data_IF_061850684725
#
_entry.id   IF_061850684725
#
_cell.length_a   1.000
_cell.length_b   1.000
_cell.length_c   1.000
_cell.angle_alpha   90.00
_cell.angle_beta   90.00
_cell.angle_gamma   90.00
#
_symmetry.space_group_name_H-M   'P 1'
#
loop_
_entity.id
_entity.type
_entity.pdbx_description
1 polymer ?
#
# COMPACT_ATOMS: atom_id res chain seq x y z
N UNK A 1 20.89 21.06 20.91
CA UNK A 1 20.70 20.69 19.44
C UNK A 1 19.79 21.27 18.57
N UNK A 2 20.35 22.05 17.14
CA UNK A 2 19.51 22.82 16.60
C UNK A 2 17.86 22.17 16.29
N UNK A 3 17.12 22.67 16.87
CA UNK A 3 15.38 22.27 16.18
C UNK A 3 15.84 22.65 15.19
N UNK A 4 15.58 21.59 13.93
CA UNK A 4 16.12 21.95 12.48
C UNK A 4 14.44 21.92 11.97
N UNK A 5 13.85 22.71 11.66
CA UNK A 5 12.75 23.05 10.43
C UNK A 5 12.22 21.83 10.24
N UNK A 6 11.22 21.37 10.69
CA UNK A 6 10.35 20.50 9.81
C UNK A 6 10.46 20.51 8.23
N UNK A 7 10.73 19.37 8.17
CA UNK A 7 10.80 19.37 6.38
C UNK A 7 9.38 19.40 5.91
N UNK A 8 9.84 21.32 5.16
CA UNK A 8 8.29 21.28 5.22
C UNK A 8 8.01 21.11 3.43
N UNK A 9 8.94 20.70 2.85
CA UNK A 9 8.45 20.03 1.36
C UNK A 9 8.80 18.85 1.76
N UNK A 10 8.04 18.10 0.48
CA UNK A 10 8.39 16.13 0.50
C UNK A 10 8.27 15.78 -0.88
N UNK A 11 9.09 15.18 -1.50
CA UNK A 11 9.12 14.84 -2.63
C UNK A 11 7.74 13.70 -3.00
N UNK A 12 7.28 13.77 -4.14
CA UNK A 12 6.38 12.67 -4.55
C UNK A 12 6.89 11.98 -5.61
N UNK A 13 6.44 10.15 -5.13
CA UNK A 13 7.55 9.12 -6.02
C UNK A 13 6.04 8.63 -6.84
N UNK A 14 6.07 9.18 -8.13
CA UNK A 14 5.14 8.52 -9.23
C UNK A 14 5.18 7.63 -9.64
N UNK A 15 4.31 6.55 -9.51
CA UNK A 15 4.73 4.99 -10.36
C UNK A 15 3.18 4.76 -11.15
N UNK A 16 3.27 3.79 -11.55
CA UNK A 16 2.20 3.75 -13.06
C UNK A 16 0.97 4.06 -12.58
N UNK A 17 -0.01 3.83 -11.60
CA UNK A 17 -1.28 4.89 -11.04
C UNK A 17 -1.20 5.45 -9.85
N UNK A 18 -0.11 5.45 -8.95
CA UNK A 18 -0.11 5.90 -8.10
C UNK A 18 0.80 7.10 -7.71
N UNK A 19 0.77 8.17 -7.13
CA UNK A 19 2.03 8.87 -6.24
C UNK A 19 1.73 9.24 -4.97
N UNK A 20 2.68 8.04 -4.30
CA UNK A 20 3.25 8.84 -2.83
C UNK A 20 4.20 9.64 -2.77
N UNK A 21 3.58 10.00 -1.47
CA UNK A 21 4.57 11.01 -0.37
C UNK A 21 5.62 10.05 0.26
N UNK A 22 7.17 10.60 -0.24
CA UNK A 22 8.32 10.09 0.57
C UNK A 22 8.87 11.38 1.48
N UNK A 23 9.53 10.29 2.45
CA UNK A 23 10.41 10.92 3.81
C UNK A 23 11.99 10.94 3.45
N UNK A 24 12.58 11.86 3.76
CA UNK A 24 13.48 12.10 4.42
C UNK A 24 14.45 12.10 5.58
N UNK A 25 13.68 12.65 6.44
CA UNK A 25 14.16 13.63 7.61
C UNK A 25 12.79 12.57 8.50
N UNK A 26 12.99 12.02 9.81
CA UNK A 26 11.93 11.47 10.93
C UNK A 26 11.39 12.81 11.59
N UNK A 27 10.71 12.39 12.00
CA UNK A 27 9.35 13.59 12.57
C UNK A 27 8.21 13.25 11.15
N UNK A 28 7.88 13.90 10.19
CA UNK A 28 6.20 14.02 9.51
C UNK A 28 5.65 12.72 9.38
N UNK A 29 6.41 11.71 10.08
CA UNK A 29 5.92 10.43 9.04
C UNK A 29 4.30 10.31 9.51
N UNK A 30 3.77 10.29 10.58
CA UNK A 30 2.39 10.28 11.07
C UNK A 30 1.40 10.95 10.15
N UNK A 31 1.67 12.69 9.38
CA UNK A 31 1.01 12.51 8.27
C UNK A 31 1.22 12.08 7.35
N UNK A 32 2.35 11.86 6.84
CA UNK A 32 2.59 11.03 5.72
C UNK A 32 2.08 9.56 5.74
N UNK A 33 2.01 9.09 6.72
CA UNK A 33 1.34 7.47 6.66
C UNK A 33 -0.15 7.99 6.24
N UNK A 34 -0.73 9.01 7.38
CA UNK A 34 -2.25 9.03 7.09
C UNK A 34 -2.65 9.90 5.58
N UNK A 35 -1.80 10.31 4.97
CA UNK A 35 -2.05 11.30 3.31
C UNK A 35 -1.96 10.19 2.27
N UNK A 36 -1.04 9.20 2.26
CA UNK A 36 -0.74 7.72 1.66
C UNK A 36 -1.75 6.73 1.86
N UNK A 37 -2.46 6.63 3.19
CA UNK A 37 -3.27 5.70 3.39
C UNK A 37 -4.79 6.10 2.65
N UNK A 38 -4.65 7.47 2.78
CA UNK A 38 -6.33 8.26 2.30
C UNK A 38 -5.68 8.15 0.50
N UNK A 39 -4.66 8.75 -0.08
CA UNK A 39 -4.41 8.03 -1.59
C UNK A 39 -4.79 6.71 -1.99
N UNK A 40 -4.30 6.30 -0.84
CA UNK A 40 -4.37 4.28 -1.99
C UNK A 40 -5.80 3.79 -1.50
N UNK A 41 -6.54 4.18 -0.68
CA UNK A 41 -7.79 4.05 -0.77
C UNK A 41 -8.71 5.21 -1.31
N UNK A 42 -8.54 5.73 -2.69
CA UNK A 42 -8.94 6.87 -3.39
C UNK A 42 -9.74 7.66 -2.40
N UNK A 43 -9.40 7.79 -1.31
CA UNK A 43 -10.73 9.17 -0.77
C UNK A 43 -9.76 10.49 -0.99
N UNK A 44 -9.09 10.56 -0.94
CA UNK A 44 -8.46 11.90 -1.68
C UNK A 44 -7.39 11.77 -3.05
N UNK A 45 -7.93 13.28 -3.39
CA UNK A 45 -7.19 13.26 -4.72
C UNK A 45 -5.45 13.33 -4.67
N UNK A 46 -4.79 12.09 -5.14
CA UNK A 46 -3.13 12.17 -5.59
C UNK A 46 -2.78 13.65 -5.69
N UNK A 47 -1.36 14.12 -4.97
CA UNK A 47 -0.32 14.98 -4.94
C UNK A 47 -0.08 15.46 -6.56
N UNK A 48 0.94 16.69 -6.57
CA UNK A 48 1.30 16.56 -7.81
C UNK A 48 2.63 16.14 -7.91
N UNK A 49 3.04 16.26 -9.71
CA UNK A 49 4.07 14.63 -9.45
C UNK A 49 5.25 15.14 -9.12
N UNK A 50 5.67 16.07 -8.52
CA UNK A 50 7.54 16.52 -7.95
C UNK A 50 7.32 16.54 -6.74
N UNK A 51 6.41 17.27 -5.68
CA UNK A 51 6.40 17.68 -4.06
C UNK A 51 4.88 18.14 -4.14
N UNK A 52 5.33 18.15 -2.70
CA UNK A 52 3.98 18.79 -1.75
C UNK A 52 4.75 18.89 -0.37
N UNK A 53 3.78 20.23 -0.30
CA UNK A 53 4.14 20.60 1.01
C UNK A 53 3.80 20.26 2.75
N UNK A 54 3.96 20.36 3.35
CA UNK A 54 3.67 20.28 5.09
C UNK A 54 2.24 21.19 4.93
N UNK A 55 2.16 22.26 4.63
CA UNK A 55 0.83 23.03 4.72
C UNK A 55 -0.17 22.59 3.77
N UNK A 56 0.34 22.08 2.24
CA UNK A 56 -0.70 21.25 1.40
C UNK A 56 -1.59 20.24 1.96
N UNK A 57 -0.62 19.22 2.60
CA UNK A 57 -1.07 17.75 3.15
C UNK A 57 -2.14 17.89 4.61
N UNK A 58 -1.55 18.95 5.13
CA UNK A 58 -2.45 19.66 6.54
C UNK A 58 -3.88 20.26 6.04
N UNK A 59 -3.38 21.12 5.09
CA UNK A 59 -4.86 21.53 4.56
C UNK A 59 -5.81 20.17 3.69
N UNK A 60 -4.85 19.87 3.44
CA UNK A 60 -6.18 18.70 2.32
C UNK A 60 -6.69 17.59 3.21
N UNK A 61 -6.05 17.44 4.29
CA UNK A 61 -6.66 16.45 5.82
C UNK A 61 -7.63 17.33 6.37
N UNK A 62 -7.57 18.54 6.82
CA UNK A 62 -8.40 19.45 7.22
C UNK A 62 -9.84 19.30 6.47
N UNK A 63 -9.61 19.70 5.34
CA UNK A 63 -10.82 19.79 4.54
C UNK A 63 -11.44 18.61 3.80
N UNK A 64 -10.41 17.47 4.45
CA UNK A 64 -11.23 16.10 4.76
C UNK A 64 -12.31 15.78 5.76
N UNK A 65 -11.69 16.26 6.73
CA UNK A 65 -12.49 15.87 8.03
C UNK A 65 -14.00 16.68 7.94
N UNK A 66 -13.20 17.76 7.46
CA UNK A 66 -14.79 18.92 7.46
C UNK A 66 -15.82 18.72 6.44
N UNK A 67 -15.54 17.86 5.31
CA UNK A 67 -16.23 17.39 4.58
C UNK A 67 -17.22 16.35 4.80
N UNK A 68 -16.86 15.84 5.72
CA UNK A 68 -17.52 14.68 6.17
C UNK A 68 -18.98 15.03 7.28
N UNK A 69 -20.13 14.77 6.12
CA UNK A 69 -21.61 15.34 6.92
C UNK A 69 -21.70 14.33 7.98
N UNK A 70 -21.79 15.04 8.97
CA UNK A 70 -22.37 14.42 10.59
C UNK A 70 -23.67 15.35 10.98
N UNK A 71 -24.24 14.36 11.21
CA UNK A 71 -26.00 14.60 11.59
C UNK A 71 -25.72 15.42 13.21
N UNK A 72 -26.31 16.33 13.24
CA UNK A 72 -26.40 17.29 14.44
C UNK A 72 -26.48 16.55 15.35
N UNK A 73 -27.60 15.21 15.67
CA UNK A 73 -27.49 15.08 16.80
C UNK A 73 -26.78 14.12 17.53
N UNK A 74 -25.85 13.79 16.57
CA UNK A 74 -24.59 12.81 16.98
C UNK A 74 -23.37 13.48 17.44
N UNK A 75 -23.62 14.07 18.79
CA UNK A 75 -22.83 14.84 19.65
C UNK A 75 -21.27 13.84 19.67
N UNK A 76 -21.44 12.86 19.87
CA UNK A 76 -19.77 12.21 19.90
C UNK A 76 -18.62 12.20 18.63
N UNK A 77 -19.76 12.26 17.04
CA UNK A 77 -19.35 12.51 16.17
C UNK A 77 -18.95 14.04 16.11
N UNK A 78 -19.54 14.91 16.51
CA UNK A 78 -19.09 16.03 16.54
C UNK A 78 -18.02 16.49 17.47
N UNK A 79 -17.45 15.87 18.40
CA UNK A 79 -16.71 16.05 19.46
C UNK A 79 -15.36 15.51 18.83
N UNK A 80 -15.75 13.96 17.93
CA UNK A 80 -14.69 13.51 17.71
C UNK A 80 -13.89 14.21 16.25
N UNK A 81 -14.72 14.90 15.64
CA UNK A 81 -14.56 15.82 14.46
C UNK A 81 -13.93 16.78 15.03
N UNK A 82 -14.04 17.54 15.86
CA UNK A 82 -13.42 18.74 16.76
C UNK A 82 -12.22 18.33 17.19
N UNK A 83 -11.83 17.40 18.19
CA UNK A 83 -10.76 16.79 18.22
C UNK A 83 -9.98 16.48 17.63
N UNK A 84 -10.16 16.01 16.32
CA UNK A 84 -9.76 15.92 14.93
C UNK A 84 -8.98 16.87 14.37
N UNK A 85 -10.09 17.86 14.05
CA UNK A 85 -9.58 19.05 13.67
C UNK A 85 -8.58 19.75 14.49
N UNK A 86 -8.65 20.04 15.81
CA UNK A 86 -7.02 20.10 16.77
C UNK A 86 -6.15 19.54 16.54
N UNK A 87 -5.81 18.37 16.16
CA UNK A 87 -4.83 17.25 15.82
C UNK A 87 -4.37 17.98 14.66
N UNK A 88 -5.16 18.04 13.55
CA UNK A 88 -4.60 18.57 12.25
C UNK A 88 -4.07 19.72 12.16
N UNK A 89 -4.68 20.92 13.36
CA UNK A 89 -4.27 22.51 13.47
C UNK A 89 -2.53 22.04 14.33
N UNK A 90 -2.75 20.93 14.57
CA UNK A 90 -1.19 21.06 15.89
C UNK A 90 -0.04 20.46 14.55
N UNK A 91 1.24 21.33 15.18
CA UNK A 91 2.83 21.04 14.43
C UNK A 91 2.94 19.32 15.12
N UNK A 92 1.94 18.90 15.37
CA UNK A 92 2.76 17.27 16.38
C UNK A 92 2.47 16.21 15.45
N UNK A 93 1.64 15.74 14.18
CA UNK A 93 2.33 15.02 13.36
C UNK A 93 3.04 15.81 12.30
N UNK A 94 3.57 16.67 12.35
CA UNK A 94 4.87 17.02 11.63
C UNK A 94 6.56 16.79 12.16
N UNK A 95 5.89 16.87 13.73
CA UNK A 95 7.45 16.61 14.15
C UNK A 95 7.19 15.13 15.09
N UNK A 96 6.35 14.31 15.02
CA UNK A 96 6.54 13.18 15.99
C UNK A 96 5.18 12.76 16.67
N UNK A 97 5.05 12.03 16.96
CA UNK A 97 3.94 11.31 17.76
C UNK A 97 4.12 10.28 18.85
N UNK A 98 4.02 11.08 19.92
CA UNK A 98 4.02 9.78 21.40
C UNK A 98 3.37 9.02 21.29
N UNK A 99 3.27 8.12 21.20
CA UNK A 99 1.98 6.78 21.19
C UNK A 99 2.69 5.80 21.98
N UNK A 100 1.69 4.93 23.22
CA UNK A 100 2.12 4.31 24.29
C UNK A 100 1.96 3.05 24.03
N UNK A 101 1.99 1.62 23.25
CA UNK A 101 1.40 0.48 23.16
C UNK A 101 1.23 -0.16 24.09
N UNK A 102 0.23 -1.13 23.87
CA UNK A 102 -0.14 -1.97 24.93
C UNK A 102 0.03 -3.44 24.37
N UNK A 103 0.77 -4.40 24.78
CA UNK A 103 1.10 -5.86 24.10
C UNK A 103 -0.31 -7.02 24.10
N UNK A 104 -1.21 -6.06 25.12
CA UNK A 104 -2.95 -7.30 24.94
C UNK A 104 -2.84 -7.67 23.46
N UNK A 105 -2.98 -6.67 22.57
CA UNK A 105 -2.98 -6.45 21.21
C UNK A 105 -2.52 -5.74 20.36
N UNK A 106 -2.55 -6.23 18.99
CA UNK A 106 -1.85 -5.53 18.18
C UNK A 106 -2.29 -4.32 17.57
N UNK A 107 -4.22 -3.77 18.10
CA UNK A 107 -4.64 -2.56 18.06
C UNK A 107 -4.85 -1.92 18.99
N UNK A 108 -3.92 -2.39 20.18
CA UNK A 108 -4.25 -1.79 21.88
C UNK A 108 -2.90 -0.61 21.46
N UNK A 109 -3.85 0.56 21.82
CA UNK A 109 -2.93 1.68 22.73
C UNK A 109 -3.75 2.54 23.83
N UNK A 110 -2.90 3.11 24.61
CA UNK A 110 -2.91 4.08 25.33
C UNK A 110 -3.83 5.51 24.69
N UNK A 111 -4.58 5.83 25.35
CA UNK A 111 -5.53 6.77 24.60
C UNK A 111 -4.82 8.40 24.88
N UNK A 112 -4.75 8.85 23.43
CA UNK A 112 -4.51 10.26 23.25
C UNK A 112 -5.44 10.41 22.29
N UNK A 113 -5.64 11.72 22.33
CA UNK A 113 -6.34 12.30 21.25
C UNK A 113 -6.05 12.18 20.04
N UNK A 114 -4.91 11.79 19.15
CA UNK A 114 -4.64 11.47 18.06
C UNK A 114 -5.26 10.30 17.30
N UNK A 115 -5.85 9.62 18.62
CA UNK A 115 -6.04 7.97 18.19
C UNK A 115 -7.11 8.49 17.62
N UNK A 116 -8.20 9.19 18.59
CA UNK A 116 -9.34 9.82 17.66
C UNK A 116 -9.60 10.69 16.54
N UNK A 117 -8.09 10.75 15.82
CA UNK A 117 -7.91 10.94 14.39
C UNK A 117 -8.17 9.79 13.38
N UNK A 118 -7.29 8.98 14.01
CA UNK A 118 -7.55 7.68 13.29
C UNK A 118 -8.69 7.16 13.01
N UNK A 119 -9.36 6.88 14.03
CA UNK A 119 -11.00 6.55 14.07
C UNK A 119 -11.72 6.96 13.57
N UNK A 120 -11.61 8.81 13.59
CA UNK A 120 -12.22 9.52 12.84
C UNK A 120 -12.26 9.09 11.31
N UNK A 121 -10.76 9.29 11.36
CA UNK A 121 -10.60 8.64 9.63
C UNK A 121 -10.73 6.98 8.94
N UNK A 122 -11.39 6.33 9.79
CA UNK A 122 -11.40 5.26 9.90
C UNK A 122 -10.69 4.20 8.88
N UNK A 123 -8.88 4.94 9.88
CA UNK A 123 -7.99 4.29 8.95
C UNK A 123 -7.31 3.05 10.31
N UNK A 124 -7.29 2.38 10.46
CA UNK A 124 -6.99 0.82 11.26
C UNK A 124 -5.65 1.65 11.71
N UNK A 125 -5.32 1.59 12.89
CA UNK A 125 -3.85 1.58 13.67
C UNK A 125 -3.43 0.48 14.48
N UNK A 126 -2.35 -0.13 14.39
CA UNK A 126 -1.58 -1.18 14.44
C UNK A 126 -0.31 -1.20 15.18
N UNK A 127 0.26 -1.85 15.98
CA UNK A 127 1.50 -2.24 16.47
C UNK A 127 1.72 -3.93 16.12
N UNK A 128 2.98 -4.35 15.58
CA UNK A 128 3.41 -5.63 15.43
C UNK A 128 4.15 -6.70 17.02
N UNK A 129 4.49 -5.58 18.14
CA UNK A 129 4.90 -5.72 19.16
C UNK A 129 3.96 -6.25 20.32
N UNK A 130 3.36 -7.76 20.13
CA UNK A 130 2.76 -8.60 21.15
C UNK A 130 3.07 -10.09 21.20
N UNK A 131 3.28 -10.18 22.75
CA UNK A 131 4.49 -11.46 22.87
C UNK A 131 2.70 -12.63 22.21
N UNK A 132 3.21 -13.97 21.87
CA UNK A 132 2.25 -15.36 21.86
C UNK A 132 1.60 -15.47 23.24
N UNK A 133 0.75 -16.19 23.00
CA UNK A 133 -0.15 -16.80 24.62
C UNK A 133 0.70 -18.02 25.25
N UNK A 134 1.52 -18.23 24.14
CA UNK A 134 2.51 -19.65 24.61
C UNK A 134 3.78 -19.06 25.44
N UNK A 135 4.33 -17.42 25.60
CA UNK A 135 5.34 -17.08 25.78
C UNK A 135 4.45 -17.21 27.77
N UNK A 136 5.69 -17.50 28.08
CA UNK A 136 5.90 -17.54 29.71
C UNK A 136 5.06 -16.44 30.52
N UNK A 137 5.92 -15.42 29.66
CA UNK A 137 5.25 -13.56 30.41
C UNK A 137 4.39 -13.60 29.95
N UNK A 138 3.47 -14.02 29.01
CA UNK A 138 2.27 -13.49 28.45
C UNK A 138 1.41 -13.16 29.68
N UNK A 139 0.94 -13.61 30.54
CA UNK A 139 0.19 -13.15 31.40
C UNK A 139 0.13 -11.94 32.62
N UNK A 140 1.49 -11.77 32.13
CA UNK A 140 2.13 -10.43 33.11
C UNK A 140 2.48 -8.98 31.92
N UNK A 141 2.81 -9.65 30.64
CA UNK A 141 3.29 -8.20 29.56
C UNK A 141 1.63 -7.93 28.96
N UNK A 142 0.42 -9.41 29.05
CA UNK A 142 -0.38 -8.42 28.09
C UNK A 142 -1.06 -7.32 29.17
N UNK A 143 -1.10 -7.45 30.18
CA UNK A 143 -1.34 -6.29 30.83
C UNK A 143 -1.11 -5.09 31.14
N UNK A 144 0.45 -4.58 30.27
CA UNK A 144 1.08 -3.61 30.45
C UNK A 144 0.98 -2.74 29.21
N UNK A 145 1.55 -1.62 29.41
CA UNK A 145 1.46 -0.91 28.22
C UNK A 145 3.35 -0.91 27.92
N UNK A 146 4.21 0.00 27.27
CA UNK A 146 4.86 -0.01 27.23
C UNK A 146 6.04 0.80 27.74
N UNK A 147 5.40 1.98 28.40
CA UNK A 147 5.47 2.88 29.44
C UNK A 147 5.94 1.70 31.13
N UNK A 148 4.67 1.07 30.79
CA UNK A 148 5.03 0.56 32.31
C UNK A 148 5.96 -0.74 32.26
N UNK A 149 5.81 -0.93 31.18
CA UNK A 149 7.17 -2.30 31.31
C UNK A 149 8.40 -2.03 31.32
N UNK A 150 9.11 -0.62 30.91
CA UNK A 150 9.93 0.05 31.26
C UNK A 150 10.46 0.15 32.48
N UNK A 151 9.22 0.53 33.20
CA UNK A 151 9.70 0.92 34.86
C UNK A 151 9.64 -0.12 35.45
N UNK A 152 8.98 -1.27 34.73
CA UNK A 152 9.60 -2.74 35.77
C UNK A 152 11.08 -3.25 35.16
N UNK A 153 11.23 -2.83 34.05
CA UNK A 153 12.43 -3.03 33.48
C UNK A 153 14.05 -2.99 34.78
N UNK A 154 13.58 -2.24 35.64
CA UNK A 154 14.52 -1.84 36.55
C UNK A 154 14.19 -2.85 37.73
N UNK A 155 13.31 -3.33 37.90
CA UNK A 155 13.55 -4.46 38.51
C UNK A 155 14.50 -5.79 38.56
N UNK A 156 15.24 -6.32 39.36
CA UNK A 156 16.09 -7.83 39.32
C UNK A 156 15.28 -8.45 39.34
N UNK A 157 14.22 -8.28 40.01
CA UNK A 157 13.54 -9.47 40.21
C UNK A 157 12.43 -10.11 38.43
N UNK A 158 12.47 -9.15 37.81
CA UNK A 158 11.69 -8.98 36.45
C UNK A 158 12.65 -9.60 35.52
N UNK A 159 13.53 -10.57 35.43
CA UNK A 159 14.18 -11.12 34.67
C UNK A 159 14.01 -11.67 32.91
N UNK A 160 12.73 -12.39 33.07
CA UNK A 160 11.89 -13.10 32.14
C UNK A 160 11.30 -11.60 31.25
N UNK A 161 11.04 -10.85 31.48
CA UNK A 161 10.79 -9.52 31.01
C UNK A 161 11.75 -8.76 30.44
N UNK A 162 12.79 -8.48 31.14
CA UNK A 162 14.48 -8.07 30.27
C UNK A 162 14.51 -8.82 29.41
N UNK A 163 14.96 -10.32 29.40
CA UNK A 163 14.83 -11.15 28.03
C UNK A 163 14.21 -11.02 27.08
N UNK A 164 12.63 -10.52 27.29
CA UNK A 164 11.98 -10.84 26.50
C UNK A 164 11.74 -9.55 25.56
N UNK A 165 12.12 -8.00 26.24
CA UNK A 165 12.48 -7.25 26.31
C UNK A 165 13.25 -6.72 24.82
N UNK A 166 14.81 -7.04 25.20
CA UNK A 166 15.77 -7.31 24.70
C UNK A 166 15.43 -8.46 23.28
N UNK A 167 15.09 -9.43 23.36
CA UNK A 167 14.45 -10.17 22.29
C UNK A 167 13.77 -9.71 21.35
N UNK A 168 13.00 -8.97 21.51
CA UNK A 168 12.22 -7.99 21.06
C UNK A 168 12.46 -6.78 20.46
N UNK A 169 13.57 -5.95 20.78
CA UNK A 169 14.08 -4.77 20.59
C UNK A 169 13.40 -4.24 19.13
N UNK A 170 13.63 -4.77 18.62
CA UNK A 170 13.22 -4.24 17.14
C UNK A 170 11.72 -3.80 17.23
N UNK A 171 10.63 -4.03 18.12
CA UNK A 171 9.60 -3.66 18.12
C UNK A 171 8.37 -4.76 17.34
N UNK A 172 8.47 -5.86 17.17
CA UNK A 172 8.51 -6.86 16.19
C UNK A 172 8.27 -8.03 16.80
N UNK A 173 7.04 -8.86 16.33
CA UNK A 173 6.86 -10.09 16.95
C UNK A 173 6.21 -11.19 15.58
N UNK A 174 6.86 -12.86 15.43
CA UNK A 174 6.11 -13.32 14.36
C UNK A 174 4.83 -13.20 14.78
N UNK A 175 4.17 -13.33 16.01
CA UNK A 175 2.62 -13.38 16.47
C UNK A 175 1.95 -12.46 16.16
N UNK A 176 2.46 -10.82 16.65
CA UNK A 176 2.13 -10.03 15.97
C UNK A 176 1.72 -9.68 14.84
N UNK A 177 2.49 -9.82 13.74
CA UNK A 177 2.54 -9.95 12.92
C UNK A 177 1.02 -10.55 12.12
N UNK A 178 1.35 -12.07 12.42
CA UNK A 178 0.31 -13.02 12.29
C UNK A 178 -1.40 -12.28 12.74
N UNK A 179 -0.99 -12.03 13.81
CA UNK A 179 -2.55 -11.11 14.70
C UNK A 179 -3.01 -10.19 13.65
N UNK A 180 -1.84 -9.02 13.12
CA UNK A 180 -2.29 -8.27 12.06
C UNK A 180 -3.23 -9.04 11.24
N UNK A 181 -2.17 -9.86 10.27
CA UNK A 181 -2.92 -10.18 8.96
C UNK A 181 -4.31 -11.26 9.57
N UNK A 182 -4.98 -12.00 10.80
CA UNK A 182 -6.10 -12.22 10.87
C UNK A 182 -7.40 -11.00 11.16
N UNK A 183 -6.68 -9.70 11.48
CA UNK A 183 -7.49 -8.79 11.40
C UNK A 183 -7.70 -7.65 10.04
N UNK A 184 -6.89 -8.00 9.19
CA UNK A 184 -7.26 -7.39 8.23
C UNK A 184 -7.02 -8.30 6.71
N UNK A 185 -8.19 -7.72 5.69
CA UNK A 185 -8.96 -7.96 5.13
C UNK A 185 -7.67 -8.28 3.47
N UNK A 186 -7.51 -8.92 2.41
CA UNK A 186 -6.89 -8.47 1.59
C UNK A 186 -6.93 -7.59 0.96
N UNK A 187 -6.15 -6.58 0.53
CA UNK A 187 -6.17 -5.20 -0.30
C UNK A 187 -6.50 -4.11 0.81
N UNK A 188 -6.87 -4.42 2.10
CA UNK A 188 -7.10 -3.44 3.17
C UNK A 188 -6.01 -2.92 3.46
N UNK A 189 -6.21 -1.63 3.13
CA UNK A 189 -4.66 -0.54 3.95
C UNK A 189 -5.08 0.24 5.34
N UNK A 190 -3.69 -0.03 6.03
CA UNK A 190 -3.78 0.30 7.64
C UNK A 190 -2.67 1.50 7.67
N UNK A 191 -2.65 2.20 8.53
CA UNK A 191 -0.98 2.50 9.13
C UNK A 191 -0.39 1.53 10.42
N UNK A 192 1.02 1.14 10.74
CA UNK A 192 1.26 0.40 11.32
C UNK A 192 2.28 1.27 12.31
N UNK A 193 2.34 1.44 13.59
CA UNK A 193 3.60 1.34 14.63
C UNK A 193 4.74 0.95 14.88
N UNK A 194 5.73 1.21 14.57
CA UNK A 194 6.99 0.08 14.58
C UNK A 194 8.37 1.59 15.08
N UNK A 195 9.07 0.75 15.68
CA UNK A 195 10.34 1.54 15.91
C UNK A 195 10.41 3.26 15.80
N UNK A 196 9.41 3.25 16.41
CA UNK A 196 9.15 5.34 16.34
C UNK A 196 8.59 5.56 15.42
N UNK A 197 8.03 4.99 14.44
CA UNK A 197 7.64 5.16 12.71
C UNK A 197 6.49 4.71 12.66
N UNK A 198 5.69 5.77 11.91
CA UNK A 198 4.30 5.16 11.28
C UNK A 198 4.73 5.08 10.24
N UNK A 199 4.07 3.98 9.00
CA UNK A 199 3.96 3.41 7.32
C UNK A 199 2.70 2.87 7.41
N UNK A 200 2.44 2.96 6.46
CA UNK A 200 1.27 2.38 5.20
C UNK A 200 1.52 1.01 5.35
N UNK A 201 0.74 0.31 5.62
CA UNK A 201 0.79 -1.77 5.75
C UNK A 201 -0.85 -1.68 4.85
N UNK A 202 -0.35 -3.32 4.26
CA UNK A 202 -1.58 -4.06 3.72
C UNK A 202 -1.37 -5.51 3.65
N UNK A 203 -2.49 -6.27 3.74
CA UNK A 203 -2.20 -7.67 3.53
C UNK A 203 -2.50 -8.20 2.04
N UNK A 204 -2.22 -8.45 1.34
CA UNK A 204 -2.19 -9.19 -0.14
C UNK A 204 -1.59 -10.48 -0.87
N UNK A 205 -2.04 -11.47 -1.35
CA UNK A 205 -1.03 -12.63 -1.99
C UNK A 205 -0.43 -13.56 -0.72
N UNK A 206 -1.42 -13.34 0.74
CA UNK A 206 -0.68 -14.13 2.32
C UNK A 206 0.36 -13.45 2.14
N UNK A 207 0.70 -12.36 2.28
CA UNK A 207 1.59 -11.62 2.91
C UNK A 207 1.60 -10.27 2.91
N UNK A 208 2.28 -9.66 4.46
CA UNK A 208 1.56 -8.40 4.92
C UNK A 208 3.14 -7.76 4.19
N UNK A 209 2.75 -6.34 3.66
CA UNK A 209 3.30 -5.42 2.62
C UNK A 209 3.62 -4.01 3.28
N UNK A 210 5.00 -3.54 3.62
CA UNK A 210 4.69 -1.66 4.03
C UNK A 210 5.19 -1.05 2.92
N UNK A 211 4.23 0.15 2.50
CA UNK A 211 4.62 0.69 1.41
C UNK A 211 6.18 1.71 2.05
N UNK A 212 7.01 1.28 0.76
CA UNK A 212 8.32 2.02 0.97
C UNK A 212 8.39 3.26 0.58
N UNK A 213 8.09 4.55 1.75
CA UNK A 213 8.22 5.96 1.60
C UNK A 213 9.77 6.46 1.06
N UNK A 214 10.48 5.31 1.77
CA UNK A 214 12.12 6.28 1.69
C UNK A 214 12.11 7.03 0.56
N UNK A 215 13.03 8.17 0.34
CA UNK A 215 13.31 8.69 -0.67
C UNK A 215 14.49 8.63 -1.54
N UNK A 216 15.05 7.96 -0.89
CA UNK A 216 16.28 6.96 -1.55
C UNK A 216 15.79 5.96 -2.87
N UNK A 217 14.50 5.60 -2.58
CA UNK A 217 13.73 4.83 -3.68
C UNK A 217 13.27 5.76 -4.90
N UNK A 218 13.18 7.27 -4.80
CA UNK A 218 12.58 8.00 -5.31
C UNK A 218 12.45 7.66 -7.07
N UNK A 219 13.48 7.22 -7.51
CA UNK A 219 13.48 7.36 -8.81
C UNK A 219 14.24 6.05 -9.41
N UNK A 220 13.16 4.53 -8.00
CA UNK A 220 12.91 3.28 -8.76
C UNK A 220 11.45 2.73 -8.47
N UNK A 221 10.56 3.18 -9.34
CA UNK A 221 9.12 3.18 -9.55
C UNK A 221 8.65 1.93 -9.54
N UNK A 222 10.00 0.72 -9.46
CA UNK A 222 9.24 -0.67 -9.71
C UNK A 222 8.88 -1.60 -8.39
N UNK A 223 9.64 -0.38 -7.37
CA UNK A 223 10.05 -0.94 -6.26
C UNK A 223 8.87 -0.05 -5.14
N UNK A 224 7.50 -0.63 -4.63
CA UNK A 224 6.45 0.43 -4.24
C UNK A 224 6.66 -0.59 -2.91
N UNK A 225 5.96 -1.65 -2.62
CA UNK A 225 6.12 -2.34 -1.23
C UNK A 225 7.17 -3.31 -0.87
N UNK A 226 7.23 -3.49 0.43
CA UNK A 226 8.19 -4.44 1.04
C UNK A 226 8.09 -5.36 1.63
N UNK A 227 7.95 -6.59 1.93
CA UNK A 227 7.38 -7.54 2.34
C UNK A 227 7.66 -7.50 4.26
N UNK A 228 6.62 -7.59 4.87
CA UNK A 228 7.18 -7.46 6.09
C UNK A 228 7.28 -8.13 6.89
N UNK A 229 8.65 -8.03 7.44
CA UNK A 229 9.37 -9.29 8.15
C UNK A 229 9.58 -8.82 9.60
N UNK A 230 9.85 -9.13 10.54
CA UNK A 230 10.53 -9.29 11.75
C UNK A 230 12.52 -8.26 11.81
N UNK A 231 12.67 -9.47 10.86
CA UNK A 231 13.71 -9.18 10.45
C UNK A 231 14.43 -7.77 9.73
N UNK A 232 13.28 -7.37 8.80
CA UNK A 232 13.14 -6.53 7.68
C UNK A 232 13.83 -6.65 6.74
N UNK A 233 14.03 -8.14 6.49
CA UNK A 233 14.60 -8.33 5.24
C UNK A 233 13.53 -9.07 4.12
N UNK A 234 13.14 -8.25 4.30
CA UNK A 234 11.76 -8.75 2.74
C UNK A 234 12.18 -8.36 1.74
N UNK A 235 11.40 -8.72 0.49
CA UNK A 235 11.37 -8.97 -0.97
C UNK A 235 10.88 -7.15 -1.09
N UNK A 236 11.40 -6.86 -2.12
CA UNK A 236 10.42 -5.35 -2.60
C UNK A 236 9.45 -5.66 -3.69
N UNK A 237 8.61 -5.47 -4.08
CA UNK A 237 7.60 -5.41 -4.63
C UNK A 237 7.17 -4.64 -5.24
N UNK A 238 6.66 -4.40 -6.67
CA UNK A 238 5.91 -3.53 -7.52
C UNK A 238 4.81 -3.32 -7.10
N UNK A 239 3.36 -2.23 -7.89
CA UNK A 239 2.11 -1.87 -7.52
C UNK A 239 1.40 -3.09 -7.67
N UNK A 240 2.12 -3.48 -8.08
CA UNK A 240 0.81 -5.38 -8.34
C UNK A 240 1.21 -6.36 -7.96
N UNK A 241 2.30 -6.00 -6.56
CA UNK A 241 2.98 -7.18 -5.79
C UNK A 241 3.63 -8.32 -6.43
N UNK A 242 3.92 -7.94 -7.55
CA UNK A 242 5.00 -9.02 -8.28
C UNK A 242 6.40 -8.37 -8.09
N UNK A 243 7.17 -8.98 -7.89
CA UNK A 243 9.00 -9.22 -7.30
C UNK A 243 9.30 -8.66 -9.08
N UNK A 244 10.57 -8.20 -9.32
CA UNK A 244 11.20 -8.46 -10.76
C UNK A 244 11.69 -9.85 -11.63
N UNK A 245 11.31 -10.99 -10.53
CA UNK A 245 11.82 -12.18 -11.21
C UNK A 245 10.29 -12.87 -10.95
N UNK A 246 8.89 -12.40 -10.93
CA UNK A 246 7.88 -12.99 -11.34
C UNK A 246 7.33 -11.92 -12.77
N UNK A 247 7.89 -10.54 -12.43
CA UNK A 247 7.26 -9.73 -14.10
C UNK A 247 8.39 -10.51 -15.12
N UNK A 248 9.56 -11.18 -14.96
CA UNK A 248 10.40 -11.21 -16.17
C UNK A 248 9.89 -12.81 -16.52
N UNK A 249 9.35 -13.66 -15.86
CA UNK A 249 8.91 -15.34 -16.25
C UNK A 249 7.28 -14.77 -16.65
N UNK A 250 6.38 -13.64 -16.02
CA UNK A 250 5.12 -13.20 -17.04
C UNK A 250 6.07 -12.97 -18.53
N UNK A 251 7.06 -11.67 -18.60
CA UNK A 251 7.41 -11.29 -19.80
C UNK A 251 7.46 -12.30 -20.86
N UNK A 252 8.82 -13.26 -20.34
CA UNK A 252 8.93 -14.85 -21.34
C UNK A 252 8.30 -15.42 -21.35
N UNK A 253 6.92 -15.62 -20.54
CA UNK A 253 5.91 -16.45 -21.22
C UNK A 253 4.91 -15.71 -22.31
N UNK A 254 4.77 -14.54 -21.94
CA UNK A 254 3.27 -13.79 -22.89
C UNK A 254 4.51 -13.59 -24.15
N UNK A 255 5.81 -13.87 -24.22
CA UNK A 255 6.70 -13.83 -25.77
C UNK A 255 6.44 -14.70 -26.40
N UNK A 256 6.32 -16.36 -25.11
CA UNK A 256 6.27 -17.76 -26.01
C UNK A 256 5.05 -17.68 -26.81
N UNK A 257 4.20 -17.43 -26.16
CA UNK A 257 2.73 -17.41 -26.56
C UNK A 257 2.19 -16.53 -27.95
N UNK A 258 2.91 -15.62 -27.86
CA UNK A 258 2.63 -14.51 -29.31
C UNK A 258 3.55 -15.57 -30.27
N UNK A 259 4.79 -15.62 -29.92
CA UNK A 259 5.43 -16.37 -30.91
C UNK A 259 4.72 -17.92 -31.10
N UNK A 260 4.14 -18.51 -30.58
CA UNK A 260 3.65 -19.62 -30.54
C UNK A 260 2.46 -19.05 -31.96
N UNK A 261 1.54 -18.08 -31.09
CA UNK A 261 0.47 -17.58 -32.07
C UNK A 261 1.09 -17.15 -33.46
N UNK A 262 2.41 -16.26 -33.86
CA UNK A 262 2.65 -16.01 -35.01
C UNK A 262 2.98 -17.41 -35.96
N UNK A 263 3.86 -17.99 -35.18
CA UNK A 263 4.12 -19.51 -36.08
C UNK A 263 2.61 -20.38 -36.47
N UNK A 264 1.89 -20.16 -35.82
CA UNK A 264 0.50 -20.66 -35.94
C UNK A 264 -0.22 -20.19 -37.30
N UNK A 265 -0.57 -18.76 -37.42
CA UNK A 265 -0.56 -17.74 -38.33
C UNK A 265 -0.17 -17.90 -39.55
N UNK A 266 1.46 -17.63 -39.22
CA UNK A 266 2.33 -18.17 -40.27
C UNK A 266 1.96 -19.65 -41.49
N UNK A 267 1.73 -20.07 -40.42
CA UNK A 267 1.39 -22.19 -40.62
C UNK A 267 0.29 -21.63 -41.85
N UNK A 268 -0.94 -21.52 -41.01
CA UNK A 268 -1.95 -21.33 -42.07
C UNK A 268 -1.91 -20.50 -43.08
N UNK A 269 -1.63 -19.43 -43.23
CA UNK A 269 -1.18 -18.42 -44.28
C UNK A 269 -0.61 -18.89 -45.38
N UNK A 270 0.34 -19.74 -44.62
CA UNK A 270 1.45 -21.28 -45.57
C UNK A 270 0.75 -22.24 -45.96
N UNK A 271 -0.49 -22.36 -46.03
CA UNK A 271 -1.53 -23.89 -46.56
C UNK A 271 -2.07 -23.03 -47.30
N UNK A 272 -2.54 -22.51 -47.29
CA UNK A 272 -4.27 -21.24 -48.31
C UNK A 272 -3.38 -20.34 -49.15
N UNK A 273 -2.21 -20.12 -49.32
CA UNK A 273 -1.23 -19.84 -50.05
C UNK A 273 -1.05 -20.67 -51.84
N UNK A 274 -1.25 -21.91 -51.32
CA UNK A 274 -1.12 -23.00 -52.77
C UNK A 274 -2.30 -23.30 -53.31
N UNK A 275 -3.66 -22.85 -52.31
CA UNK A 275 -5.17 -23.10 -52.33
C UNK A 275 -5.35 -22.28 -53.06
N UNK A 276 -5.31 -20.84 -52.60
CA UNK A 276 -5.27 -19.42 -54.11
C UNK A 276 -4.69 -19.25 -55.08
N UNK A 277 -3.80 -19.94 -55.35
CA UNK A 277 -2.84 -20.12 -56.49
C UNK A 277 -3.62 -21.75 -57.25
N UNK A 278 -3.98 -22.22 -57.23
CA UNK A 278 -4.68 -23.39 -58.07
C UNK A 278 -6.52 -22.34 -58.33
N UNK A 279 -7.03 -21.37 -57.06
CA UNK A 279 -8.25 -21.28 -58.37
C UNK A 279 -7.92 -19.77 -59.12
N UNK A 280 -6.70 -19.44 -59.20
CA UNK A 280 -6.39 -18.26 -60.00
C UNK A 280 -5.95 -18.64 -61.21
N UNK A 281 -6.03 -19.96 -61.80
CA UNK A 281 -5.33 -20.86 -62.81
C UNK A 281 -6.61 -21.44 -63.50
N UNK A 282 -7.85 -21.42 -63.74
CA UNK A 282 -8.70 -21.50 -64.16
C UNK A 282 -9.40 -20.57 -65.32
N UNK A 283 -8.84 -20.66 -66.40
CA UNK A 283 -9.41 -20.10 -67.61
C UNK A 283 -10.97 -19.62 -67.40
N UNK A 284 -11.57 -18.95 -67.54
CA UNK A 284 -13.15 -18.53 -68.15
C UNK A 284 -13.28 -19.36 -69.21
N UNK A 285 -13.44 -20.03 -69.53
CA UNK A 285 -14.44 -20.36 -70.62
C UNK A 285 -15.37 -19.89 -70.96
N UNK A 286 -15.12 -18.78 -71.68
CA UNK A 286 -16.18 -17.97 -72.46
C UNK A 286 -17.08 -18.85 -73.20
N UNK A 287 -18.50 -19.05 -73.17
CA UNK A 287 -19.37 -19.48 -73.97
C UNK A 287 -19.77 -18.64 -74.90
N UNK A 288 -19.30 -18.45 -76.21
CA UNK A 288 -19.73 -18.27 -77.74
C UNK A 288 -21.07 -18.69 -77.78
N UNK A 289 -21.87 -18.06 -77.71
CA UNK A 289 -23.79 -18.21 -78.06
C UNK A 289 -23.58 -17.31 -79.98
N UNK A 290 -23.21 -18.11 -81.18
CA UNK A 290 -24.12 -17.66 -81.51
C UNK A 290 -25.57 -18.27 -81.51
N UNK A 291 -26.15 -16.84 -82.06
CA UNK A 291 -27.58 -16.67 -82.66
C UNK A 291 -27.76 -15.79 -83.74
N UNK A 292 -28.34 -16.27 -85.03
CA UNK A 292 -28.48 -15.26 -86.38
C UNK A 292 -29.30 -14.43 -85.49
N UNK A 293 -29.17 -13.19 -86.53
CA UNK A 293 -30.45 -12.56 -87.42
C UNK A 293 -31.88 -13.08 -86.93
N UNK A 294 -32.96 -11.55 -86.96
CA UNK A 294 -33.74 -10.93 -87.70
C UNK A 294 -34.41 -9.96 -87.02
N UNK A 295 -34.62 -8.28 -88.23
CA UNK A 295 -35.58 -7.65 -88.21
C UNK A 295 -36.68 -7.60 -87.44
N UNK A 296 -37.29 -6.63 -87.46
CA UNK A 296 -38.04 -5.96 -87.63
C UNK A 296 -38.52 -4.56 -86.74
N UNK A 297 -39.13 -3.21 -87.83
CA UNK A 297 -39.72 -2.18 -87.22
C UNK A 297 -40.12 -1.74 -85.66
N UNK A 298 -40.12 -0.82 -85.61
CA UNK A 298 -40.60 0.90 -86.10
C UNK A 298 -39.77 1.70 -85.17
#
# INVERSE_FOLDING_TARGET
MEDSLPQSVFTVKSCSKLRIITQCKNGPCPIIAIINCLILQDRIKQPAPDSVTAEQMMTQLGNYILKREIAHECTELLHAQSTSLEVCSSQQLLKGLDINVKFKAVDAFEFTPMLTLFDFLDIKLFHCWAPSSDDEEYEELSKLSYNELVTLLFDDKKEKLKIWYNQTASQATEYGIFQIRSKMKPGEIAVMFRNNHFFVVTFQNDAMYSLITDQGYLHSPELVWEELTVSCNGNSVNEDFLTKAQLLAIDEKKARELQEKLLKEAQQEARLSPQRRQQVKKPAAAKAKESKDVCFLM
#
